data_IF_718652496309
#
_entry.id   IF_718652496309
#
_cell.length_a   1.000
_cell.length_b   1.000
_cell.length_c   1.000
_cell.angle_alpha   90.00
_cell.angle_beta   90.00
_cell.angle_gamma   90.00
#
_symmetry.space_group_name_H-M   'P 1'
#
loop_
_entity.id
_entity.type
_entity.pdbx_description
1 polymer ?
#
# COMPACT_ATOMS: atom_id res chain seq x y z
N UNK A 1 -9.16 -60.83 -26.00
CA UNK A 1 -8.85 -60.18 -24.66
C UNK A 1 -8.05 -59.03 -24.49
N UNK A 2 -9.03 -58.12 -24.42
CA UNK A 2 -8.48 -56.66 -24.71
C UNK A 2 -7.74 -56.35 -22.99
N UNK A 3 -6.79 -56.17 -23.11
CA UNK A 3 -5.88 -55.81 -21.62
C UNK A 3 -5.92 -54.14 -21.28
N UNK A 4 -7.24 -54.03 -20.72
CA UNK A 4 -6.91 -52.50 -19.91
C UNK A 4 -5.42 -52.40 -19.32
N UNK A 5 -4.84 -51.92 -19.97
CA UNK A 5 -3.49 -51.09 -19.45
C UNK A 5 -4.04 -50.07 -18.18
N UNK A 6 -4.12 -50.40 -17.10
CA UNK A 6 -4.28 -49.67 -15.94
C UNK A 6 -2.85 -48.35 -15.59
N UNK A 7 -3.61 -47.15 -16.27
CA UNK A 7 -2.29 -46.12 -16.21
C UNK A 7 -1.82 -46.66 -14.49
N UNK A 8 -0.57 -46.56 -14.12
CA UNK A 8 -0.50 -46.26 -12.80
C UNK A 8 0.23 -44.82 -12.99
N UNK A 9 -0.70 -43.73 -12.17
CA UNK A 9 -0.75 -42.27 -11.95
C UNK A 9 0.53 -42.67 -10.43
N UNK A 10 1.31 -41.85 -11.21
CA UNK A 10 2.44 -41.43 -10.16
C UNK A 10 1.79 -40.72 -8.68
N UNK A 11 2.13 -41.07 -7.82
CA UNK A 11 1.47 -40.46 -6.54
C UNK A 11 1.92 -38.76 -6.51
N UNK A 12 2.99 -38.39 -6.66
CA UNK A 12 3.27 -37.43 -7.32
C UNK A 12 2.57 -36.45 -8.16
N UNK A 13 2.34 -36.84 -9.05
CA UNK A 13 0.93 -36.13 -10.04
C UNK A 13 -0.40 -35.83 -9.19
N UNK A 14 -0.81 -36.38 -8.04
CA UNK A 14 -2.30 -36.12 -7.20
C UNK A 14 -1.70 -34.92 -6.13
N UNK A 15 -0.60 -34.21 -5.67
CA UNK A 15 -0.53 -33.38 -4.49
C UNK A 15 -1.03 -31.87 -5.85
N UNK A 16 -2.45 -32.20 -5.42
CA UNK A 16 -2.67 -30.47 -6.28
C UNK A 16 -2.76 -29.94 -4.20
N UNK A 17 -2.53 -28.94 -4.62
CA UNK A 17 -2.47 -27.79 -3.66
C UNK A 17 -3.86 -27.13 -3.47
N UNK A 18 -4.88 -27.92 -2.34
CA UNK A 18 -6.38 -27.81 -2.30
C UNK A 18 -6.34 -26.39 -1.49
N UNK A 19 -5.48 -25.38 -0.89
CA UNK A 19 -5.25 -24.18 0.00
C UNK A 19 -5.84 -23.18 -0.94
N UNK A 20 -7.01 -22.85 -1.28
CA UNK A 20 -8.00 -22.21 -2.36
C UNK A 20 -8.61 -21.14 -1.67
N UNK A 21 -8.74 -20.16 -2.38
CA UNK A 21 -9.98 -18.77 -1.42
C UNK A 21 -11.18 -19.20 -1.59
N UNK A 22 -12.01 -18.97 -0.35
CA UNK A 22 -13.19 -19.41 -0.32
C UNK A 22 -14.15 -18.62 -1.49
N UNK A 23 -13.16 -17.18 -1.45
CA UNK A 23 -13.81 -16.54 -2.52
C UNK A 23 -13.83 -16.82 -3.96
N UNK A 24 -12.88 -17.23 -4.61
CA UNK A 24 -12.25 -17.62 -5.68
C UNK A 24 -11.52 -18.33 -5.82
N UNK A 25 -12.30 -19.83 -6.14
CA UNK A 25 -11.28 -21.16 -6.18
C UNK A 25 -10.07 -21.26 -7.41
N UNK A 26 -10.24 -20.35 -8.23
CA UNK A 26 -8.46 -20.02 -8.82
C UNK A 26 -7.86 -19.21 -8.03
N UNK A 27 -7.99 -19.26 -6.83
CA UNK A 27 -7.23 -18.08 -6.12
C UNK A 27 -6.22 -18.39 -4.99
N UNK A 28 -5.01 -19.17 -4.97
CA UNK A 28 -4.43 -20.22 -4.72
C UNK A 28 -3.80 -19.16 -3.06
N UNK A 29 -3.82 -19.57 -1.76
CA UNK A 29 -3.45 -19.53 -0.61
C UNK A 29 -2.12 -20.41 -0.70
N UNK A 30 -0.85 -19.38 -0.57
CA UNK A 30 0.50 -20.00 -0.41
C UNK A 30 0.94 -19.01 0.05
N UNK A 31 1.19 -18.06 -0.48
CA UNK A 31 3.29 -17.37 0.35
C UNK A 31 2.30 -15.93 -0.12
N UNK A 32 2.47 -14.64 0.47
CA UNK A 32 2.31 -13.03 1.03
C UNK A 32 2.71 -12.73 -0.32
N UNK A 33 1.88 -12.37 -0.99
CA UNK A 33 2.29 -11.85 -2.19
C UNK A 33 3.04 -10.16 -1.79
N UNK A 34 3.04 -9.73 -0.25
CA UNK A 34 4.11 -9.07 0.15
C UNK A 34 5.47 -9.08 0.12
N UNK A 35 5.48 -9.87 0.90
CA UNK A 35 6.27 -10.44 2.01
C UNK A 35 7.38 -11.84 1.89
N UNK A 36 6.39 -12.59 0.82
CA UNK A 36 6.83 -14.12 0.46
C UNK A 36 6.46 -14.37 1.70
N UNK A 37 6.81 -14.40 3.51
CA UNK A 37 5.74 -15.45 3.90
C UNK A 37 4.54 -16.29 4.07
N UNK A 38 4.34 -17.18 4.31
CA UNK A 38 2.88 -18.05 4.29
C UNK A 38 1.94 -17.17 4.11
N UNK A 39 1.01 -17.29 3.53
CA UNK A 39 -0.33 -16.73 3.30
C UNK A 39 -1.37 -16.99 4.08
N UNK A 40 -2.13 -16.63 4.93
CA UNK A 40 -3.08 -16.91 5.65
C UNK A 40 -4.72 -16.48 5.10
N UNK A 41 -4.57 -15.41 4.79
CA UNK A 41 -5.43 -14.66 4.62
C UNK A 41 -6.25 -14.01 2.74
N UNK A 42 -7.04 -13.91 2.66
CA UNK A 42 -7.31 -13.44 1.03
C UNK A 42 -7.83 -12.08 1.91
N UNK A 43 -7.29 -10.73 1.00
CA UNK A 43 -8.13 -9.50 1.17
C UNK A 43 -8.53 -9.19 -0.14
N UNK A 44 -9.73 -8.19 -0.23
CA UNK A 44 -10.52 -7.22 -1.35
C UNK A 44 -9.43 -6.34 -1.45
N UNK A 45 -8.76 -6.02 -2.32
CA UNK A 45 -8.27 -4.74 -2.58
C UNK A 45 -9.68 -3.68 -2.89
N UNK A 46 -10.54 -3.34 -3.46
CA UNK A 46 -11.67 -2.85 -3.44
C UNK A 46 -12.82 -3.70 -2.48
N UNK A 47 -13.33 -2.96 -1.44
CA UNK A 47 -13.79 -3.15 -0.29
C UNK A 47 -15.02 -3.92 -0.72
N UNK A 48 -15.46 -5.44 -0.21
CA UNK A 48 -16.67 -5.72 -0.65
C UNK A 48 -18.11 -5.23 -0.84
N UNK A 49 -18.07 -4.23 0.13
CA UNK A 49 -19.31 -3.18 0.71
C UNK A 49 -19.88 -2.26 -0.28
N UNK A 50 -18.54 -2.07 -1.22
CA UNK A 50 -19.10 -1.11 -2.22
C UNK A 50 -19.44 -1.44 -3.27
N UNK A 51 -19.32 -3.12 -3.62
CA UNK A 51 -20.46 -3.77 -4.66
C UNK A 51 -22.15 -3.77 -4.38
N UNK A 52 -22.51 -3.68 -5.84
CA UNK A 52 -24.39 -3.68 -5.62
C UNK A 52 -24.84 -5.16 -5.31
N UNK A 53 -25.72 -5.23 -5.12
CA UNK A 53 -26.40 -6.78 -5.31
C UNK A 53 -26.43 -7.70 -6.02
N UNK A 54 -25.82 -7.33 -7.68
CA UNK A 54 -24.82 -8.99 -7.95
C UNK A 54 -23.78 -9.07 -8.03
N UNK A 55 -23.26 -7.97 -6.96
CA UNK A 55 -21.39 -8.47 -6.41
C UNK A 55 -20.29 -7.64 -7.35
N UNK A 56 -21.06 -6.57 -8.44
CA UNK A 56 -20.31 -5.91 -9.03
C UNK A 56 -19.96 -4.61 -8.16
N UNK A 57 -18.41 -4.02 -9.13
CA UNK A 57 -17.88 -2.97 -8.57
C UNK A 57 -17.54 -2.87 -9.85
N UNK A 58 -17.62 -0.87 -9.83
CA UNK A 58 -17.79 -0.51 -11.36
C UNK A 58 -18.30 -1.53 -12.70
N UNK A 59 -16.79 -2.37 -13.09
CA UNK A 59 -17.10 -2.88 -14.15
C UNK A 59 -16.61 -4.28 -14.18
N UNK A 60 -16.26 -5.00 -12.77
CA UNK A 60 -15.86 -6.30 -12.66
C UNK A 60 -16.48 -6.79 -11.24
N UNK A 61 -16.66 -8.30 -10.78
CA UNK A 61 -16.96 -8.78 -9.91
C UNK A 61 -15.90 -8.58 -8.74
N UNK A 62 -16.42 -8.35 -7.17
CA UNK A 62 -15.94 -7.87 -6.49
C UNK A 62 -14.88 -9.29 -5.95
N UNK A 63 -15.13 -10.96 -6.07
CA UNK A 63 -14.39 -11.84 -6.25
C UNK A 63 -13.58 -11.90 -7.24
N UNK A 64 -13.21 -11.18 -8.27
CA UNK A 64 -12.54 -11.49 -9.21
C UNK A 64 -11.11 -11.41 -9.34
N UNK A 65 -9.77 -11.94 -9.53
CA UNK A 65 -8.71 -12.66 -9.45
C UNK A 65 -8.04 -11.12 -9.07
N UNK A 66 -8.22 -10.25 -9.76
CA UNK A 66 -7.26 -9.11 -9.49
C UNK A 66 -7.83 -8.38 -8.32
N UNK A 67 -9.00 -8.49 -8.07
CA UNK A 67 -9.34 -7.61 -6.70
C UNK A 67 -9.52 -8.70 -5.60
N UNK A 68 -8.01 -9.59 -5.08
CA UNK A 68 -7.48 -10.30 -4.04
C UNK A 68 -6.57 -10.40 -4.62
N UNK A 69 -5.94 -10.30 -3.18
CA UNK A 69 -4.14 -10.26 -2.91
C UNK A 69 -4.63 -11.65 -1.66
N UNK A 70 -3.27 -12.55 -1.42
CA UNK A 70 -2.95 -13.08 -0.80
C UNK A 70 -2.02 -12.54 0.41
N UNK A 71 -2.20 -12.67 1.65
CA UNK A 71 -1.57 -11.68 2.47
C UNK A 71 -1.11 -12.82 3.71
N UNK A 72 -0.50 -12.53 4.49
CA UNK A 72 0.30 -13.09 5.79
C UNK A 72 -0.73 -12.10 6.84
N UNK A 73 -1.02 -12.65 8.36
CA UNK A 73 -1.36 -12.13 8.95
C UNK A 73 -1.24 -10.73 9.24
N UNK A 74 0.17 -10.43 9.26
CA UNK A 74 1.15 -9.29 9.69
C UNK A 74 0.80 -8.07 8.31
N UNK A 75 0.47 -8.45 7.40
CA UNK A 75 0.60 -7.94 5.90
C UNK A 75 -1.03 -7.59 6.00
N UNK A 76 -2.01 -8.36 6.26
CA UNK A 76 -3.40 -7.95 6.26
C UNK A 76 -3.50 -7.11 7.31
N UNK A 77 -3.18 -6.80 8.58
CA UNK A 77 -3.27 -6.12 9.95
C UNK A 77 -2.67 -4.62 9.23
N UNK A 78 -1.74 -4.78 8.67
CA UNK A 78 -0.93 -3.39 8.22
C UNK A 78 -1.84 -2.55 7.20
N UNK A 79 -2.44 -3.87 6.43
CA UNK A 79 -3.58 -2.96 5.17
C UNK A 79 -4.77 -2.21 6.39
N UNK A 80 -5.65 -2.73 7.53
CA UNK A 80 -6.55 -2.56 7.94
C UNK A 80 -5.95 -1.54 8.93
N UNK A 81 -4.85 -1.17 9.11
CA UNK A 81 -4.28 0.12 9.88
C UNK A 81 -3.71 1.39 8.91
N UNK A 82 -3.91 0.89 8.03
CA UNK A 82 -3.55 2.12 6.76
C UNK A 82 -1.83 2.37 6.64
N UNK A 83 -1.17 1.74 6.91
CA UNK A 83 0.12 1.06 7.22
C UNK A 83 0.86 0.57 5.84
N UNK A 84 -0.29 -0.05 5.38
CA UNK A 84 0.37 -0.79 3.85
C UNK A 84 -1.23 -0.44 3.24
N UNK A 85 -0.75 0.21 1.81
CA UNK A 85 -2.03 0.47 1.27
C UNK A 85 -1.58 -0.25 -0.68
N UNK A 86 -2.28 -1.28 -0.76
CA UNK A 86 -2.65 -2.08 -1.93
C UNK A 86 -3.18 -1.04 -3.20
N UNK A 87 -2.61 -0.49 -4.24
CA UNK A 87 -3.41 0.16 -5.68
C UNK A 87 -3.89 -0.76 -6.22
N UNK A 88 -3.21 -2.38 -6.59
CA UNK A 88 -3.80 -3.45 -7.44
C UNK A 88 -2.89 -4.12 -8.33
N UNK A 89 -3.35 -4.90 -9.47
CA UNK A 89 -2.29 -5.64 -10.10
C UNK A 89 -1.96 -4.43 -10.95
N UNK A 90 -0.56 -4.41 -11.74
CA UNK A 90 0.34 -3.72 -13.06
C UNK A 90 0.66 -5.02 -13.39
N UNK A 91 0.42 -4.94 -15.03
CA UNK A 91 1.23 -5.37 -16.24
C UNK A 91 2.40 -5.02 -16.23
N UNK A 92 3.25 -5.97 -16.44
CA UNK A 92 4.96 -5.58 -16.94
C UNK A 92 5.48 -6.57 -17.35
N UNK A 93 6.74 -6.43 -18.22
CA UNK A 93 7.15 -6.84 -19.03
C UNK A 93 7.69 -8.86 -18.74
N UNK A 94 7.80 -8.84 -17.04
CA UNK A 94 8.07 -10.12 -16.24
C UNK A 94 6.78 -10.61 -15.89
N UNK A 95 5.58 -10.01 -16.24
CA UNK A 95 4.39 -10.12 -16.32
C UNK A 95 3.37 -9.32 -14.54
N UNK A 96 2.38 -9.92 -14.28
CA UNK A 96 1.65 -9.42 -13.61
C UNK A 96 2.50 -9.59 -11.71
N UNK A 97 2.79 -7.99 -11.65
CA UNK A 97 2.80 -7.78 -10.38
C UNK A 97 1.82 -6.69 -9.39
N UNK A 98 1.96 -7.10 -8.15
CA UNK A 98 1.13 -6.41 -6.86
C UNK A 98 1.64 -4.95 -6.93
N UNK A 99 0.88 -3.71 -6.91
CA UNK A 99 1.61 -2.37 -6.88
C UNK A 99 1.15 -2.19 -5.19
N UNK A 100 2.20 -1.23 -4.24
CA UNK A 100 1.65 -1.41 -3.14
C UNK A 100 2.60 -0.29 -2.11
N UNK A 101 2.29 0.50 -1.60
CA UNK A 101 2.70 1.12 -0.71
C UNK A 101 3.17 1.25 0.89
N UNK A 102 3.78 1.32 1.70
CA UNK A 102 3.73 1.25 3.10
C UNK A 102 4.12 2.43 3.40
N UNK A 103 3.02 3.02 4.18
CA UNK A 103 3.24 4.47 4.73
C UNK A 103 3.19 4.81 6.11
N UNK A 104 4.08 3.72 6.71
CA UNK A 104 4.45 3.97 8.01
C UNK A 104 6.39 5.08 7.57
N UNK A 105 6.03 5.89 8.70
CA UNK A 105 7.23 6.64 8.97
C UNK A 105 8.51 5.80 9.56
N UNK A 106 9.31 5.11 9.04
CA UNK A 106 10.28 4.34 9.27
C UNK A 106 11.00 3.85 7.82
N UNK A 107 12.05 4.75 7.56
CA UNK A 107 13.39 4.84 6.82
C UNK A 107 13.57 3.55 5.55
N UNK A 108 13.43 4.10 4.47
CA UNK A 108 13.69 3.45 3.15
C UNK A 108 11.88 3.06 2.43
N UNK A 109 11.41 4.21 1.49
CA UNK A 109 10.87 3.33 0.87
C UNK A 109 11.13 4.21 -1.05
N UNK A 110 11.65 2.90 -1.25
CA UNK A 110 11.91 3.19 -2.61
C UNK A 110 10.23 3.57 -3.21
N UNK A 111 10.36 4.85 -3.19
CA UNK A 111 9.01 4.80 -4.44
C UNK A 111 8.06 6.15 -3.71
N UNK A 112 8.10 7.25 -4.57
CA UNK A 112 7.63 8.72 -4.31
C UNK A 112 7.62 9.42 -3.08
N UNK A 113 8.68 10.31 -2.71
CA UNK A 113 8.93 11.43 -1.90
C UNK A 113 7.36 11.82 -1.58
N UNK A 114 6.65 11.94 -0.77
CA UNK A 114 5.40 13.23 -0.47
C UNK A 114 6.32 14.48 -0.67
N UNK A 115 5.38 15.04 -1.60
CA UNK A 115 5.99 16.20 -1.72
C UNK A 115 6.10 17.04 -0.81
N UNK A 116 7.40 17.54 -0.22
CA UNK A 116 7.30 18.51 0.70
C UNK A 116 6.03 19.42 0.66
N UNK A 117 5.54 19.89 1.57
CA UNK A 117 4.53 21.14 1.31
C UNK A 117 5.30 22.32 0.83
N UNK A 118 6.51 22.30 1.45
CA UNK A 118 7.45 23.54 0.94
C UNK A 118 8.67 23.16 0.08
N UNK A 119 9.02 23.88 -0.79
CA UNK A 119 10.33 24.04 -1.42
C UNK A 119 11.30 24.15 -0.41
N UNK A 120 12.98 23.71 -0.74
CA UNK A 120 13.74 23.87 0.16
C UNK A 120 14.01 25.62 0.17
N UNK A 121 14.15 26.37 -0.90
CA UNK A 121 14.01 27.66 -0.77
C UNK A 121 12.97 28.50 0.31
N UNK A 122 11.90 27.84 0.75
CA UNK A 122 10.95 28.47 1.62
C UNK A 122 11.25 27.45 3.10
N UNK A 123 11.94 26.83 2.69
CA UNK A 123 12.45 26.07 4.34
C UNK A 123 13.49 26.94 4.60
N UNK A 124 14.69 27.58 4.15
CA UNK A 124 15.53 28.31 4.39
C UNK A 124 14.95 29.70 4.86
N UNK A 125 13.94 29.98 3.92
CA UNK A 125 13.33 31.69 4.41
C UNK A 125 12.87 31.50 5.77
N UNK A 126 11.64 30.20 5.81
CA UNK A 126 11.29 29.86 7.20
C UNK A 126 12.35 29.82 7.91
N UNK A 127 13.51 29.23 8.22
CA UNK A 127 14.62 29.49 9.20
C UNK A 127 15.42 30.75 9.36
N UNK A 128 15.59 31.13 8.83
CA UNK A 128 16.42 32.42 8.10
C UNK A 128 15.05 33.90 8.95
N UNK A 129 13.47 33.61 8.87
CA UNK A 129 13.03 35.04 9.52
C UNK A 129 12.63 33.80 11.20
N UNK A 130 12.60 32.79 11.30
CA UNK A 130 12.81 32.43 12.93
C UNK A 130 14.37 32.96 13.23
N UNK A 131 15.29 32.74 13.03
CA UNK A 131 16.47 33.02 13.80
C UNK A 131 16.48 34.87 13.69
N UNK A 132 15.48 35.58 13.27
CA UNK A 132 15.64 36.82 13.63
C UNK A 132 14.36 37.17 14.47
N UNK A 133 13.43 36.55 14.60
CA UNK A 133 11.86 36.79 15.98
C UNK A 133 12.40 36.40 16.97
N UNK A 134 12.96 34.94 16.63
CA UNK A 134 12.88 33.61 17.75
C UNK A 134 11.75 33.36 18.52
N UNK A 135 10.46 33.41 17.88
CA UNK A 135 9.09 33.77 18.36
C UNK A 135 8.35 32.99 17.09
N UNK A 136 7.78 31.37 17.52
CA UNK A 136 6.91 31.27 16.69
C UNK A 136 5.54 31.71 15.87
N UNK A 137 4.87 32.28 16.67
CA UNK A 137 4.15 33.30 16.19
C UNK A 137 3.90 34.32 15.47
N UNK A 138 5.65 35.05 15.60
CA UNK A 138 5.83 36.18 15.42
C UNK A 138 6.71 35.63 13.45
N UNK A 139 7.15 34.74 13.90
CA UNK A 139 7.79 33.98 12.29
C UNK A 139 6.61 33.71 11.55
N UNK A 140 5.44 33.21 12.41
CA UNK A 140 4.26 32.61 11.27
C UNK A 140 3.35 33.99 10.80
N UNK A 141 3.20 35.03 11.42
CA UNK A 141 2.78 36.23 11.11
C UNK A 141 3.17 36.81 9.57
N UNK A 142 5.08 37.13 10.01
CA UNK A 142 5.45 37.19 9.01
C UNK A 142 5.66 37.31 7.54
N UNK A 143 5.55 35.60 8.07
CA UNK A 143 5.52 34.70 6.63
C UNK A 143 4.60 34.82 5.89
N UNK A 144 3.21 35.13 6.95
CA UNK A 144 1.86 35.08 5.82
C UNK A 144 1.39 36.75 5.16
N UNK A 145 1.91 37.50 5.92
CA UNK A 145 2.01 38.85 5.61
C UNK A 145 2.70 39.41 4.35
N UNK A 146 4.14 39.01 4.75
CA UNK A 146 5.37 39.40 3.39
C UNK A 146 5.89 38.50 2.90
N UNK A 147 5.68 37.12 3.18
CA UNK A 147 5.80 36.13 2.15
C UNK A 147 4.97 35.24 1.37
N UNK A 148 3.74 35.33 2.04
CA UNK A 148 2.32 34.61 1.81
C UNK A 148 2.87 33.18 2.01
N UNK A 149 3.02 32.88 2.57
CA UNK A 149 3.05 31.61 2.80
C UNK A 149 2.60 30.97 4.54
N UNK A 150 0.95 30.75 4.49
CA UNK A 150 0.83 30.19 4.97
C UNK A 150 1.13 28.32 5.95
N UNK A 151 1.79 28.92 7.01
CA UNK A 151 1.73 27.44 8.09
C UNK A 151 1.71 27.47 9.33
N UNK A 152 1.74 26.60 9.88
CA UNK A 152 1.28 26.39 11.30
C UNK A 152 2.25 26.67 12.39
N UNK A 153 2.47 26.79 13.81
CA UNK A 153 3.32 26.76 14.39
C UNK A 153 4.27 25.79 14.82
N UNK A 154 3.35 24.65 14.63
CA UNK A 154 4.13 23.49 14.85
C UNK A 154 4.49 23.01 13.73
N UNK A 155 4.24 23.15 12.88
CA UNK A 155 5.37 23.00 11.28
C UNK A 155 6.43 23.99 11.37
N UNK A 156 6.37 25.13 11.91
CA UNK A 156 7.61 26.04 11.89
C UNK A 156 8.84 25.24 12.94
N UNK A 157 8.26 25.00 14.07
CA UNK A 157 9.17 24.13 14.94
C UNK A 157 9.50 23.11 14.43
N UNK A 158 8.99 21.97 13.14
CA UNK A 158 9.50 20.95 13.22
C UNK A 158 10.79 21.00 11.76
N UNK A 159 10.46 22.65 11.40
CA UNK A 159 11.81 22.74 10.13
C UNK A 159 12.58 23.14 10.75
N UNK A 160 12.81 24.26 11.90
CA UNK A 160 13.77 24.63 12.52
C UNK A 160 14.55 23.49 13.50
N UNK A 161 13.79 22.35 13.72
CA UNK A 161 14.67 21.53 14.55
C UNK A 161 15.05 20.49 13.60
N UNK A 162 15.24 20.75 12.18
CA UNK A 162 15.27 19.65 11.24
C UNK A 162 14.76 18.41 10.95
N UNK A 163 13.51 18.57 11.41
CA UNK A 163 12.02 17.41 11.73
C UNK A 163 10.97 17.55 10.74
N UNK A 164 11.10 18.36 9.43
CA UNK A 164 10.59 18.02 8.40
C UNK A 164 11.12 17.88 6.82
#
# INVERSE_FOLDING_TARGET
ANKVRKRIMNVEDTIVNTNTSVYNSNKIIDKCEICNKKATEVHHINEQHTADENGIIDNFHKNSLHNLVSLCHECHHNVHHGKLFIKGYIDTSEGKKLSYIFTEKNGNSLGETKKKKFSQDQIDIIKDIHSKTKKLNQTKSFLENNNGIKISTGTIKKIVNGLY
#
